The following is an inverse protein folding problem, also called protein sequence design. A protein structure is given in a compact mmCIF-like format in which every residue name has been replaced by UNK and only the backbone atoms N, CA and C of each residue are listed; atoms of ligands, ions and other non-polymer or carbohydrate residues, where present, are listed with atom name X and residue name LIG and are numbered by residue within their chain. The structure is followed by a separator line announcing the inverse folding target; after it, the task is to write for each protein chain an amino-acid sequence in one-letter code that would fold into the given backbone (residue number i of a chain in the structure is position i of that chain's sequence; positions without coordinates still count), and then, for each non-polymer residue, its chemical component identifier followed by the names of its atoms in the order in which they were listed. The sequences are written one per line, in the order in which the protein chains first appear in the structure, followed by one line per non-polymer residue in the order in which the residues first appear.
data_IF_396957277679
#
_entry.id   IF_396957277679
#
_cell.length_a   1.000
_cell.length_b   1.000
_cell.length_c   1.000
_cell.angle_alpha   90.00
_cell.angle_beta   90.00
_cell.angle_gamma   90.00
#
_symmetry.space_group_name_H-M   'P 1'
#
loop_
_entity.id
_entity.type
_entity.pdbx_description
1 polymer ?
#
# COMPACT_ATOMS: atom_id res chain seq x y z
N UNK A 1 -24.95 -0.24 -8.10
CA UNK A 1 -24.48 1.41 -7.33
C UNK A 1 -25.38 2.47 -7.78
N UNK A 2 -26.22 3.20 -6.85
CA UNK A 2 -26.96 3.84 -6.90
C UNK A 2 -26.40 5.21 -7.35
N UNK A 3 -26.84 6.18 -8.34
CA UNK A 3 -25.69 7.74 -8.65
C UNK A 3 -26.23 8.45 -8.90
N UNK A 4 -26.12 9.79 -8.38
CA UNK A 4 -26.86 10.97 -8.77
C UNK A 4 -27.11 11.55 -9.87
N UNK A 5 -27.72 11.48 -10.47
CA UNK A 5 -27.74 11.86 -12.11
C UNK A 5 -28.08 13.45 -12.37
N UNK A 6 -27.36 13.88 -12.70
CA UNK A 6 -27.47 15.56 -13.06
C UNK A 6 -28.41 16.88 -12.76
N UNK A 7 -28.68 18.09 -12.41
CA UNK A 7 -29.35 18.53 -12.67
C UNK A 7 -30.61 18.55 -12.59
N UNK A 8 -31.78 18.08 -12.76
CA UNK A 8 -33.16 18.52 -13.60
C UNK A 8 -33.13 19.52 -14.24
N UNK A 9 -33.54 19.76 -15.39
CA UNK A 9 -33.86 20.84 -15.92
C UNK A 9 -34.62 22.29 -15.31
N UNK A 10 -34.40 23.20 -15.47
CA UNK A 10 -34.71 23.91 -14.68
C UNK A 10 -36.58 24.48 -14.92
N UNK A 11 -36.25 24.14 -16.25
CA UNK A 11 -37.95 24.45 -16.60
C UNK A 11 -38.97 23.60 -16.12
N UNK A 12 -38.27 22.40 -15.43
CA UNK A 12 -39.40 21.97 -14.74
C UNK A 12 -39.58 22.35 -13.15
N UNK A 13 -39.21 23.39 -12.53
CA UNK A 13 -39.78 24.28 -11.92
C UNK A 13 -38.88 23.54 -10.46
N UNK A 14 -38.55 22.26 -10.77
CA UNK A 14 -37.89 21.62 -9.50
C UNK A 14 -36.33 22.44 -9.21
N UNK A 15 -35.88 22.57 -8.02
CA UNK A 15 -34.56 23.40 -7.89
C UNK A 15 -33.93 22.18 -7.10
N UNK A 16 -32.48 21.95 -6.74
CA UNK A 16 -31.99 21.64 -5.60
C UNK A 16 -32.57 19.57 -5.77
N UNK A 17 -33.60 18.86 -6.58
CA UNK A 17 -34.06 17.75 -6.43
C UNK A 17 -32.88 16.51 -7.28
N UNK A 18 -32.12 15.81 -6.11
CA UNK A 18 -31.44 14.98 -6.60
C UNK A 18 -32.50 13.58 -7.10
N UNK A 19 -31.69 13.22 -8.26
CA UNK A 19 -32.35 12.23 -8.72
C UNK A 19 -31.52 10.88 -8.69
N UNK A 20 -32.18 10.01 -7.96
CA UNK A 20 -31.52 8.72 -7.50
C UNK A 20 -31.75 7.26 -8.74
N UNK A 21 -30.77 6.89 -9.68
CA UNK A 21 -30.90 5.88 -10.40
C UNK A 21 -29.36 4.84 -10.11
N UNK A 22 -30.09 3.43 -11.12
CA UNK A 22 -28.68 2.92 -10.29
C UNK A 22 -28.43 2.39 -12.18
N UNK A 23 -27.23 3.97 -12.02
CA UNK A 23 -26.56 4.12 -13.30
C UNK A 23 -25.15 3.27 -13.53
N UNK A 24 -24.41 3.82 -11.91
CA UNK A 24 -22.99 3.46 -12.28
C UNK A 24 -22.79 1.46 -11.86
N UNK A 25 -21.93 1.43 -12.78
CA UNK A 25 -21.51 0.03 -12.41
C UNK A 25 -19.90 -0.13 -12.66
N UNK A 26 -19.29 -1.32 -11.48
CA UNK A 26 -18.14 -1.61 -11.76
C UNK A 26 -17.88 -3.14 -11.85
N UNK A 27 -17.04 -3.50 -12.39
CA UNK A 27 -16.45 -4.85 -12.63
C UNK A 27 -15.38 -5.29 -11.41
N UNK A 28 -15.31 -6.52 -10.52
CA UNK A 28 -14.42 -7.05 -9.91
C UNK A 28 -14.20 -8.28 -10.16
N UNK A 29 -13.04 -8.80 -10.92
CA UNK A 29 -12.57 -10.41 -11.62
C UNK A 29 -11.50 -10.67 -10.93
N UNK A 30 -11.27 -11.77 -10.85
CA UNK A 30 -10.10 -12.53 -9.83
C UNK A 30 -9.83 -14.18 -10.46
N UNK A 31 -8.92 -15.06 -9.83
CA UNK A 31 -8.37 -16.24 -9.86
C UNK A 31 -7.49 -16.74 -8.52
N UNK A 32 -8.27 -17.27 -8.28
CA UNK A 32 -7.24 -17.95 -6.73
C UNK A 32 -6.81 -19.37 -6.82
N UNK A 33 -6.01 -19.76 -6.75
CA UNK A 33 -4.96 -20.85 -6.39
C UNK A 33 -4.68 -21.37 -5.18
N UNK A 34 -4.75 -22.75 -4.58
CA UNK A 34 -4.42 -23.26 -3.62
C UNK A 34 -3.26 -24.26 -4.20
N UNK A 35 -2.21 -24.63 -3.55
CA UNK A 35 -1.48 -25.96 -4.08
C UNK A 35 -1.58 -26.73 -2.84
N UNK A 36 -1.24 -27.61 -2.30
CA UNK A 36 -0.48 -28.45 -1.21
C UNK A 36 -0.07 -29.65 -1.78
N UNK A 37 1.52 -29.90 -1.47
CA UNK A 37 2.21 -31.42 -1.68
C UNK A 37 3.19 -31.72 -0.61
N UNK A 38 2.98 -32.90 -0.24
CA UNK A 38 4.09 -33.11 0.96
C UNK A 38 4.04 -35.12 0.75
N UNK A 39 4.98 -35.51 1.90
CA UNK A 39 5.41 -36.80 1.65
C UNK A 39 6.12 -37.19 2.83
N UNK A 40 6.48 -38.25 2.96
CA UNK A 40 7.27 -38.60 3.71
C UNK A 40 8.37 -39.75 3.42
N UNK A 41 10.06 -40.01 3.49
CA UNK A 41 10.54 -40.53 3.26
C UNK A 41 11.25 -41.13 4.47
N UNK A 42 11.16 -42.38 5.01
CA UNK A 42 11.46 -42.90 6.20
C UNK A 42 11.28 -41.95 7.08
N UNK A 43 12.11 -41.39 7.90
CA UNK A 43 11.66 -40.56 9.30
C UNK A 43 11.26 -38.86 8.81
N UNK A 44 12.09 -38.54 7.97
CA UNK A 44 11.93 -37.27 7.21
C UNK A 44 10.25 -37.18 6.13
N UNK A 45 9.66 -36.35 7.08
CA UNK A 45 8.16 -35.61 6.48
C UNK A 45 8.58 -34.21 5.82
N UNK A 46 7.67 -34.16 4.92
CA UNK A 46 7.39 -32.85 4.47
C UNK A 46 6.29 -32.31 4.06
N UNK A 47 5.77 -30.88 3.61
CA UNK A 47 4.77 -30.46 3.25
C UNK A 47 5.03 -29.17 3.16
N UNK A 48 4.39 -29.05 1.85
CA UNK A 48 4.71 -27.70 1.22
C UNK A 48 3.41 -27.22 0.66
N UNK A 49 2.67 -25.64 1.10
CA UNK A 49 1.47 -25.67 0.20
C UNK A 49 2.28 -23.72 0.20
N UNK A 50 1.09 -23.25 -1.29
CA UNK A 50 1.28 -22.19 -1.34
C UNK A 50 0.07 -21.66 -2.31
N UNK A 51 -0.32 -21.04 -1.97
CA UNK A 51 -1.57 -19.67 -2.33
C UNK A 51 -1.66 -18.35 -3.04
N UNK A 52 -2.24 -18.36 -4.09
CA UNK A 52 -2.19 -17.20 -4.85
C UNK A 52 -3.91 -16.85 -5.11
N UNK A 53 -3.60 -15.36 -5.22
CA UNK A 53 -5.03 -14.68 -5.66
C UNK A 53 -4.66 -13.71 -6.29
N UNK A 54 -5.17 -13.76 -7.61
CA UNK A 54 -4.67 -12.36 -8.37
C UNK A 54 -6.46 -11.89 -8.49
N UNK A 55 -7.00 -9.99 -8.48
CA UNK A 55 -8.10 -9.25 -8.38
C UNK A 55 -7.38 -8.40 -9.62
N UNK A 56 -8.55 -7.78 -10.06
CA UNK A 56 -8.73 -6.18 -10.39
C UNK A 56 -10.03 -5.87 -10.43
N UNK A 57 -9.79 -5.00 -10.48
CA UNK A 57 -11.76 -3.53 -10.77
C UNK A 57 -11.23 -2.64 -11.69
N UNK A 58 -12.62 -2.48 -12.36
CA UNK A 58 -12.75 -1.23 -12.92
C UNK A 58 -14.27 -0.78 -13.32
N UNK A 59 -14.29 0.48 -13.80
CA UNK A 59 -15.63 1.11 -13.60
C UNK A 59 -15.72 0.68 -15.00
N UNK A 60 -17.24 -0.01 -14.84
CA UNK A 60 -17.52 -0.32 -16.72
C UNK A 60 -18.49 0.87 -17.40
N UNK A 61 -19.39 1.52 -16.17
CA UNK A 61 -20.06 2.81 -16.32
C UNK A 61 -20.09 3.98 -15.53
N UNK A 62 -19.88 4.81 -15.26
CA UNK A 62 -19.86 5.94 -14.08
C UNK A 62 -20.31 7.28 -14.96
N UNK A 63 -21.50 7.83 -13.97
CA UNK A 63 -22.12 9.14 -14.25
C UNK A 63 -21.01 10.39 -14.26
N UNK A 64 -20.21 10.62 -15.22
CA UNK A 64 -19.28 11.86 -14.99
C UNK A 64 -19.27 12.69 -16.06
N UNK A 65 -18.37 13.90 -15.53
CA UNK A 65 -18.15 15.28 -16.89
C UNK A 65 -16.70 15.40 -16.76
N UNK A 66 -16.17 15.36 -17.57
CA UNK A 66 -15.06 15.50 -18.07
C UNK A 66 -14.60 16.30 -19.18
N UNK A 67 -13.53 17.40 -18.72
CA UNK A 67 -13.03 18.31 -20.22
C UNK A 67 -12.19 17.37 -20.98
N UNK A 68 -11.03 16.55 -20.54
CA UNK A 68 -10.19 15.79 -21.10
C UNK A 68 -10.35 14.18 -20.73
N UNK A 69 -9.56 13.81 -21.71
CA UNK A 69 -9.80 12.16 -21.49
C UNK A 69 -9.23 11.43 -20.85
N UNK A 70 -8.15 12.07 -20.35
CA UNK A 70 -7.23 11.37 -19.20
C UNK A 70 -8.03 11.26 -17.89
N UNK A 71 -8.98 12.48 -17.34
CA UNK A 71 -9.93 12.46 -16.61
C UNK A 71 -10.56 11.45 -15.98
N UNK A 72 -11.06 10.65 -17.03
CA UNK A 72 -11.97 10.05 -17.17
C UNK A 72 -12.15 8.49 -16.01
N UNK A 73 -12.85 8.14 -15.30
CA UNK A 73 -13.32 7.65 -14.62
C UNK A 73 -13.72 6.27 -15.30
N UNK A 74 -14.63 6.33 -16.26
CA UNK A 74 -15.34 4.76 -16.75
C UNK A 74 -13.60 4.24 -17.56
N UNK A 75 -13.14 2.80 -17.20
CA UNK A 75 -12.30 2.25 -17.69
C UNK A 75 -10.82 1.88 -16.52
N UNK A 76 -10.82 3.01 -15.88
CA UNK A 76 -10.48 2.63 -14.38
C UNK A 76 -10.63 1.80 -13.30
N UNK A 77 -9.54 1.41 -12.41
CA UNK A 77 -9.61 0.30 -11.42
C UNK A 77 -10.68 1.29 -10.15
N UNK A 78 -11.47 0.99 -9.52
CA UNK A 78 -11.84 1.43 -8.13
C UNK A 78 -10.80 1.91 -7.33
N UNK A 79 -9.65 1.55 -6.67
CA UNK A 79 -8.83 1.83 -6.48
C UNK A 79 -7.99 2.63 -7.09
N UNK A 80 -8.01 3.45 -7.79
CA UNK A 80 -6.86 4.26 -8.97
C UNK A 80 -6.73 5.06 -7.92
N UNK A 81 -5.19 5.79 -7.90
CA UNK A 81 -4.90 6.72 -7.62
C UNK A 81 -4.86 8.30 -8.84
N UNK A 82 -5.46 8.90 -8.01
CA UNK A 82 -5.25 10.18 -9.25
C UNK A 82 -4.60 11.21 -8.39
N UNK A 83 -3.49 12.36 -9.40
CA UNK A 83 -3.08 13.39 -8.67
C UNK A 83 -2.07 13.73 -10.15
N UNK A 84 -0.91 14.79 -9.66
CA UNK A 84 -0.27 15.63 -10.86
C UNK A 84 1.19 14.48 -11.23
N UNK A 85 1.52 14.28 -12.31
CA UNK A 85 2.66 14.15 -12.80
C UNK A 85 3.81 15.11 -12.48
N UNK A 86 4.75 14.43 -11.82
CA UNK A 86 6.28 15.11 -10.91
C UNK A 86 7.25 15.16 -12.03
N UNK A 87 7.10 16.19 -12.39
CA UNK A 87 8.72 16.36 -13.37
C UNK A 87 10.06 16.33 -12.76
N UNK A 88 10.17 16.99 -11.79
CA UNK A 88 11.39 17.27 -10.56
C UNK A 88 11.04 17.89 -9.86
N UNK A 89 12.08 18.31 -9.19
CA UNK A 89 11.86 19.68 -8.21
C UNK A 89 12.50 21.24 -9.24
N UNK A 90 12.21 22.09 -8.70
CA UNK A 90 12.67 23.32 -9.56
C UNK A 90 14.18 23.87 -8.75
N UNK A 91 15.02 23.62 -10.35
CA UNK A 91 16.33 24.02 -9.52
C UNK A 91 16.66 25.76 -9.26
N UNK A 92 15.97 26.50 -10.24
CA UNK A 92 16.06 27.93 -9.59
C UNK A 92 14.91 28.86 -9.74
N UNK A 93 15.16 30.02 -9.31
CA UNK A 93 13.87 31.10 -9.76
C UNK A 93 13.71 31.25 -10.92
N UNK A 94 14.76 30.90 -11.75
CA UNK A 94 14.54 31.12 -13.63
C UNK A 94 13.37 30.35 -14.28
N UNK A 95 13.85 29.23 -13.83
CA UNK A 95 13.20 27.87 -13.91
C UNK A 95 11.84 28.09 -13.82
N UNK A 96 11.25 28.46 -12.45
CA UNK A 96 10.37 28.76 -11.95
C UNK A 96 9.49 29.69 -12.62
N UNK A 97 10.25 31.15 -12.95
CA UNK A 97 9.30 31.85 -14.01
C UNK A 97 9.22 31.22 -15.30
N UNK A 98 9.79 30.68 -15.74
CA UNK A 98 10.01 30.49 -16.89
C UNK A 98 8.65 28.84 -16.95
N UNK A 99 8.42 28.37 -16.21
CA UNK A 99 6.91 26.71 -16.07
C UNK A 99 6.05 27.77 -16.00
N UNK A 100 4.89 26.81 -16.17
CA UNK A 100 3.27 27.12 -15.95
C UNK A 100 3.67 26.94 -14.45
N UNK A 101 2.22 27.99 -14.47
CA UNK A 101 2.45 28.24 -12.67
C UNK A 101 1.39 27.40 -12.28
N UNK A 102 1.82 27.30 -11.10
CA UNK A 102 1.30 26.00 -10.22
C UNK A 102 0.14 27.23 -9.31
N UNK A 103 -0.87 26.96 -9.62
CA UNK A 103 -1.92 26.93 -8.40
C UNK A 103 -2.44 27.23 -6.96
N UNK A 104 -1.09 26.71 -6.53
CA UNK A 104 -1.43 26.06 -4.69
C UNK A 104 -1.01 27.22 -4.03
N UNK A 105 -1.66 28.34 -4.20
CA UNK A 105 -1.77 29.21 -3.05
C UNK A 105 -0.58 29.44 -2.30
N UNK A 106 0.54 29.72 -3.00
CA UNK A 106 2.52 29.34 -2.45
C UNK A 106 2.92 29.94 -3.15
N UNK A 107 3.94 30.99 -2.95
CA UNK A 107 5.36 31.07 -3.57
C UNK A 107 5.99 30.25 -3.56
N UNK A 108 6.17 29.62 -4.47
CA UNK A 108 7.21 28.72 -5.37
C UNK A 108 8.63 28.96 -5.22
N UNK A 109 10.13 28.42 -4.53
CA UNK A 109 11.25 28.33 -4.45
C UNK A 109 11.67 27.10 -4.97
N UNK A 110 13.42 27.51 -5.35
CA UNK A 110 13.87 26.28 -5.66
C UNK A 110 14.00 24.97 -4.98
N UNK A 111 13.85 23.79 -4.98
CA UNK A 111 13.41 22.37 -4.48
C UNK A 111 11.94 22.14 -4.33
N UNK A 112 11.01 23.13 -4.54
CA UNK A 112 9.39 22.67 -4.62
C UNK A 112 9.48 21.75 -5.61
N UNK A 113 8.02 20.74 -5.84
CA UNK A 113 8.06 20.02 -6.76
C UNK A 113 7.39 20.57 -7.63
N UNK A 114 7.68 20.06 -9.11
CA UNK A 114 7.21 20.66 -10.33
C UNK A 114 6.14 19.49 -10.97
N UNK A 115 5.07 19.46 -11.27
CA UNK A 115 4.13 19.11 -11.83
C UNK A 115 4.16 19.49 -13.70
N UNK A 116 3.50 18.18 -14.02
CA UNK A 116 3.27 18.20 -15.48
C UNK A 116 1.57 18.86 -15.84
N UNK A 117 1.81 20.20 -16.75
CA UNK A 117 0.70 20.71 -17.76
C UNK A 117 0.63 19.63 -18.62
N UNK A 118 -0.73 18.78 -18.31
CA UNK A 118 -1.13 18.13 -19.42
C UNK A 118 -2.53 18.20 -20.23
N UNK A 119 -3.09 19.53 -20.54
CA UNK A 119 -3.35 20.33 -21.31
C UNK A 119 -2.82 21.22 -21.64
N UNK A 120 -2.12 21.52 -21.30
CA UNK A 120 -0.87 22.65 -22.06
C UNK A 120 -1.37 24.19 -21.64
N UNK A 121 -2.48 24.57 -20.92
CA UNK A 121 -2.90 25.81 -21.04
C UNK A 121 -2.27 26.88 -20.11
N UNK A 122 -0.75 26.65 -19.38
CA UNK A 122 -0.12 27.37 -18.79
C UNK A 122 -0.35 27.47 -17.50
N UNK A 123 -1.41 26.44 -16.74
CA UNK A 123 -1.32 26.22 -15.60
C UNK A 123 -1.30 25.09 -15.14
N UNK A 124 -0.64 25.04 -13.70
CA UNK A 124 -1.30 23.98 -13.21
C UNK A 124 -2.32 23.78 -12.05
N UNK A 125 -3.57 22.95 -12.86
CA UNK A 125 -4.87 22.97 -11.65
C UNK A 125 -5.57 21.63 -11.49
N UNK A 126 -6.36 21.82 -11.13
CA UNK A 126 -7.54 20.49 -10.72
C UNK A 126 -7.42 19.74 -11.91
N UNK A 127 -7.48 20.34 -13.28
CA UNK A 127 -7.54 19.87 -14.59
C UNK A 127 -6.20 18.99 -15.32
N UNK A 128 -5.07 19.19 -14.20
CA UNK A 128 -3.94 18.72 -14.73
C UNK A 128 -3.76 17.25 -14.02
N UNK A 129 -5.08 16.50 -13.15
CA UNK A 129 -4.56 15.41 -12.46
C UNK A 129 -5.28 13.86 -13.34
N UNK A 130 -4.62 13.25 -13.55
CA UNK A 130 -4.47 11.51 -14.17
C UNK A 130 -4.51 10.63 -12.79
N UNK A 131 -4.99 9.47 -13.55
CA UNK A 131 -4.36 8.17 -12.65
C UNK A 131 -2.91 7.53 -12.94
N UNK A 132 -2.62 7.63 -11.77
CA UNK A 132 -1.20 7.71 -11.15
C UNK A 132 -0.79 6.95 -10.98
N UNK A 133 -1.38 5.74 -10.16
CA UNK A 133 -1.28 4.12 -9.42
C UNK A 133 -2.89 3.78 -8.96
N UNK A 134 -2.46 2.67 -8.15
CA UNK A 134 -3.78 2.29 -7.80
C UNK A 134 -3.00 1.45 -5.97
N UNK A 135 -4.37 2.12 -5.45
CA UNK A 135 -4.20 1.47 -3.66
C UNK A 135 -4.18 0.41 -2.99
N UNK A 136 -4.96 -0.67 -4.24
CA UNK A 136 -5.11 -2.02 -3.68
C UNK A 136 -4.13 -3.44 -4.12
N UNK A 137 -3.89 -4.11 -3.54
CA UNK A 137 -2.93 -5.09 -4.28
C UNK A 137 -3.59 -6.31 -4.76
N UNK A 138 -3.20 -6.34 -6.26
CA UNK A 138 -3.36 -6.90 -7.77
C UNK A 138 -3.05 -8.63 -7.19
N UNK A 139 -2.09 -9.03 -6.13
CA UNK A 139 -1.55 -10.01 -6.03
C UNK A 139 -1.49 -9.91 -4.11
N UNK A 140 -1.85 -11.12 -4.19
CA UNK A 140 -1.81 -11.78 -2.87
C UNK A 140 -1.45 -13.67 -2.72
N UNK A 141 -0.50 -13.72 -2.32
CA UNK A 141 1.02 -14.80 -2.13
C UNK A 141 0.77 -15.23 -0.68
N UNK A 142 0.90 -16.59 -0.42
CA UNK A 142 1.70 -17.16 0.54
C UNK A 142 2.12 -18.27 0.39
N UNK A 143 3.27 -18.67 1.43
CA UNK A 143 3.91 -19.84 1.27
C UNK A 143 4.00 -20.53 2.83
N UNK A 144 3.89 -21.78 2.86
CA UNK A 144 4.29 -22.59 4.22
C UNK A 144 4.78 -23.64 3.96
N UNK A 145 6.01 -23.98 4.57
CA UNK A 145 6.72 -25.06 4.66
C UNK A 145 6.82 -25.51 6.38
N UNK A 146 6.08 -27.03 5.68
CA UNK A 146 6.36 -27.62 7.16
C UNK A 146 7.45 -29.17 7.26
N UNK A 147 8.51 -29.29 8.06
CA UNK A 147 9.14 -30.22 7.70
C UNK A 147 9.16 -30.62 9.05
N UNK A 148 9.79 -32.37 9.31
CA UNK A 148 9.43 -33.25 10.28
C UNK A 148 10.60 -34.43 10.18
N UNK A 149 11.48 -34.17 11.04
CA UNK A 149 12.35 -35.18 10.78
C UNK A 149 12.96 -35.30 12.80
N UNK A 150 12.35 -36.79 12.65
CA UNK A 150 12.05 -38.11 13.94
C UNK A 150 11.62 -37.08 14.99
N UNK A 151 12.05 -36.29 15.97
CA UNK A 151 10.98 -35.54 17.06
C UNK A 151 11.35 -34.36 16.35
N UNK A 152 12.15 -33.58 15.29
CA UNK A 152 11.97 -32.44 15.42
C UNK A 152 11.17 -31.80 14.37
N UNK A 153 10.03 -31.27 14.04
CA UNK A 153 9.49 -30.27 13.24
C UNK A 153 9.57 -28.56 13.41
N UNK A 154 9.47 -28.24 11.98
CA UNK A 154 9.99 -26.98 11.53
C UNK A 154 8.84 -26.50 10.68
N UNK A 155 8.22 -25.51 11.09
CA UNK A 155 7.25 -24.60 10.23
C UNK A 155 8.06 -23.25 9.98
N UNK A 156 7.80 -22.72 8.48
CA UNK A 156 7.73 -21.95 8.30
C UNK A 156 6.41 -20.92 7.17
N UNK A 157 6.12 -20.01 7.39
CA UNK A 157 4.81 -18.96 6.84
C UNK A 157 5.79 -17.59 6.28
N UNK A 158 5.38 -17.76 5.00
CA UNK A 158 5.89 -16.36 4.35
C UNK A 158 4.25 -16.05 3.76
N UNK A 159 3.80 -14.64 3.38
CA UNK A 159 2.89 -13.97 3.11
C UNK A 159 3.72 -12.78 1.87
N UNK A 160 2.61 -12.68 1.13
CA UNK A 160 3.52 -10.92 0.44
C UNK A 160 1.81 -10.92 -0.11
N UNK A 161 2.19 -9.34 -0.92
CA UNK A 161 1.25 -8.55 -2.07
C UNK A 161 2.18 -7.77 -2.86
N UNK A 162 1.43 -7.53 -3.64
CA UNK A 162 2.21 -7.17 -5.48
C UNK A 162 0.66 -6.42 -6.06
N UNK A 163 1.53 -5.53 -7.14
CA UNK A 163 0.92 -4.80 -7.91
C UNK A 163 -0.12 -3.77 -7.27
N UNK A 164 0.39 -2.81 -6.56
CA UNK A 164 -0.43 -1.65 -5.82
C UNK A 164 0.80 -0.86 -5.48
N UNK A 165 -0.01 0.70 -5.23
CA UNK A 165 1.00 1.69 -5.04
C UNK A 165 0.50 1.79 -3.45
N UNK A 166 2.05 2.30 -2.85
CA UNK A 166 1.58 2.86 -1.11
C UNK A 166 2.21 4.67 -1.03
N UNK A 167 1.23 5.79 -0.61
CA UNK A 167 0.91 6.86 -0.51
C UNK A 167 2.06 6.88 0.46
N UNK A 168 3.48 8.00 0.57
CA UNK A 168 4.28 8.29 1.39
C UNK A 168 3.97 9.43 1.93
N UNK A 169 2.63 9.94 1.96
CA UNK A 169 1.95 11.63 2.57
C UNK A 169 1.51 11.36 3.96
N UNK A 170 1.85 10.29 4.81
CA UNK A 170 1.41 9.67 5.91
C UNK A 170 2.69 10.70 6.87
N UNK A 171 2.64 10.68 8.81
CA UNK A 171 2.88 11.10 9.27
C UNK A 171 4.26 10.64 9.76
N UNK A 172 4.92 9.12 8.80
CA UNK A 172 5.93 8.68 8.93
C UNK A 172 7.15 9.48 8.27
N UNK A 173 6.83 9.86 6.79
CA UNK A 173 7.76 10.76 5.68
C UNK A 173 7.36 12.02 5.85
N UNK A 174 6.83 12.54 5.83
CA UNK A 174 6.13 14.58 6.12
C UNK A 174 5.06 14.72 6.76
N UNK A 175 4.93 15.75 7.70
CA UNK A 175 3.88 16.23 8.68
C UNK A 175 4.09 17.72 7.83
N UNK A 176 2.90 17.72 6.88
CA UNK A 176 2.89 18.94 5.85
C UNK A 176 1.90 19.84 6.79
N UNK A 177 1.81 19.58 7.96
CA UNK A 177 0.58 20.77 8.74
C UNK A 177 1.25 21.60 9.37
N UNK A 178 2.30 22.08 8.96
CA UNK A 178 3.14 23.61 9.53
C UNK A 178 3.40 23.32 10.90
N UNK A 179 3.37 22.10 11.81
CA UNK A 179 3.71 21.79 12.88
C UNK A 179 5.48 21.64 12.87
N UNK A 180 6.09 21.88 14.18
CA UNK A 180 7.35 21.86 13.88
C UNK A 180 8.09 20.14 13.81
N UNK A 181 8.08 19.70 13.63
CA UNK A 181 8.13 18.23 13.73
C UNK A 181 8.29 17.80 12.23
N UNK A 182 9.28 17.43 11.63
CA UNK A 182 9.80 16.37 10.25
C UNK A 182 9.89 15.36 10.43
N UNK A 183 10.12 13.90 10.29
CA UNK A 183 9.97 12.96 10.51
C UNK A 183 11.72 12.46 10.13
N UNK A 184 12.70 11.59 11.12
CA UNK A 184 14.02 11.44 10.44
C UNK A 184 14.23 10.99 9.47
N UNK A 185 13.63 10.47 8.62
CA UNK A 185 13.59 10.59 6.97
C UNK A 185 13.98 11.07 6.16
N UNK A 186 12.91 12.47 6.46
CA UNK A 186 13.34 13.65 5.38
C UNK A 186 14.45 14.36 6.24
N UNK A 187 14.49 15.17 7.95
CA UNK A 187 15.44 15.50 8.46
C UNK A 187 16.97 14.88 7.74
N UNK A 188 17.44 13.76 7.62
CA UNK A 188 18.59 12.99 7.20
C UNK A 188 18.74 13.43 5.83
N UNK A 189 17.96 13.53 4.61
CA UNK A 189 17.92 13.80 3.28
C UNK A 189 18.24 15.00 3.11
N UNK A 190 18.12 16.07 3.64
CA UNK A 190 18.19 17.42 3.56
C UNK A 190 18.85 17.42 1.94
N UNK A 191 18.66 18.08 1.17
CA UNK A 191 18.89 18.16 -0.57
C UNK A 191 18.75 17.36 -1.14
N UNK A 192 18.47 15.72 -0.60
CA UNK A 192 18.23 14.32 -1.22
C UNK A 192 17.10 14.76 -2.38
N UNK A 193 16.02 13.58 -2.11
CA UNK A 193 15.38 12.86 -2.59
C UNK A 193 13.99 13.97 -2.61
N UNK A 194 13.85 14.25 -0.89
CA UNK A 194 12.33 14.75 -0.58
C UNK A 194 12.33 16.43 -1.05
N UNK A 195 11.40 16.94 -1.33
CA UNK A 195 11.27 18.53 -1.49
C UNK A 195 11.97 19.50 0.08
N UNK A 196 12.16 20.97 -0.39
CA UNK A 196 12.76 21.27 0.63
C UNK A 196 12.04 21.32 1.91
N UNK A 197 12.88 21.54 2.96
CA UNK A 197 12.07 21.93 4.34
C UNK A 197 11.83 23.55 4.56
N UNK A 198 10.51 23.51 5.22
CA UNK A 198 9.67 24.87 5.46
C UNK A 198 8.94 24.62 6.91
N UNK A 199 9.10 25.96 7.49
CA UNK A 199 8.45 26.40 8.45
C UNK A 199 6.69 26.46 7.96
N UNK A 200 6.47 27.13 7.05
CA UNK A 200 5.36 27.59 6.42
C UNK A 200 4.57 26.08 6.00
N UNK A 201 3.01 26.20 6.66
CA UNK A 201 2.44 25.70 5.33
C UNK A 201 2.67 25.28 3.80
N UNK A 202 3.17 24.37 3.52
CA UNK A 202 2.62 23.57 1.95
C UNK A 202 1.64 23.40 1.37
N UNK A 203 1.16 23.54 0.98
CA UNK A 203 0.34 22.70 -0.41
C UNK A 203 0.81 22.23 -1.55
N UNK A 204 1.90 23.11 -2.04
CA UNK A 204 2.52 22.38 -3.23
C UNK A 204 2.95 21.13 -3.08
N UNK A 205 3.90 21.08 -2.51
CA UNK A 205 4.79 19.90 -2.37
C UNK A 205 3.87 18.60 -1.50
N UNK A 206 2.46 18.82 -1.05
CA UNK A 206 1.82 18.03 -0.53
C UNK A 206 1.05 17.56 -1.21
N UNK A 207 0.92 17.94 -2.90
CA UNK A 207 -0.09 17.45 -3.55
C UNK A 207 -0.13 15.67 -4.01
N UNK A 208 -1.34 15.23 -4.17
CA UNK A 208 -1.13 14.10 -4.54
C UNK A 208 -0.73 13.90 -6.14
N UNK A 209 0.46 13.12 -6.05
CA UNK A 209 1.51 12.86 -7.18
C UNK A 209 2.15 11.54 -7.29
N UNK A 210 2.34 11.24 -8.23
CA UNK A 210 3.28 10.02 -8.47
C UNK A 210 4.47 10.58 -7.66
N UNK A 211 4.85 11.86 -7.54
CA UNK A 211 6.65 11.74 -6.10
C UNK A 211 6.35 11.00 -5.13
N UNK A 212 4.93 11.39 -4.71
CA UNK A 212 4.75 9.89 -3.21
C UNK A 212 4.53 8.59 -3.27
N UNK A 213 4.02 8.61 -4.97
CA UNK A 213 4.12 6.75 -4.77
C UNK A 213 5.02 5.58 -4.62
N UNK A 214 5.51 4.70 -3.89
CA UNK A 214 6.30 3.94 -4.25
C UNK A 214 5.67 2.19 -4.35
N UNK A 215 6.16 1.76 -5.02
CA UNK A 215 5.70 0.26 -4.89
C UNK A 215 5.44 -0.36 -3.39
N UNK A 216 3.99 -1.28 -3.24
CA UNK A 216 3.72 -0.89 -1.97
C UNK A 216 3.98 -2.54 -2.08
N UNK A 217 4.69 -3.36 -2.69
CA UNK A 217 4.88 -4.32 -3.16
C UNK A 217 6.00 -5.13 -1.95
N UNK A 218 5.18 -6.41 -1.45
CA UNK A 218 6.52 -7.09 -0.35
C UNK A 218 6.01 -8.27 -0.16
N UNK A 219 6.90 -9.16 0.85
CA UNK A 219 7.17 -10.59 0.81
C UNK A 219 7.60 -10.63 2.80
N UNK A 220 6.56 -10.88 3.30
CA UNK A 220 7.58 -11.02 5.05
C UNK A 220 7.23 -12.64 5.01
N UNK A 221 8.40 -12.99 5.64
CA UNK A 221 8.37 -14.31 6.95
C UNK A 221 7.59 -13.90 8.18
N UNK A 222 6.76 -14.26 7.98
CA UNK A 222 5.82 -14.03 9.42
C UNK A 222 6.35 -14.86 10.41
N UNK A 223 6.19 -16.33 10.38
CA UNK A 223 6.86 -16.89 11.30
C UNK A 223 7.86 -18.14 11.08
N UNK A 224 8.30 -18.19 11.69
CA UNK A 224 9.27 -19.56 11.60
C UNK A 224 9.25 -20.34 13.02
N UNK A 225 9.26 -21.35 13.30
CA UNK A 225 8.83 -22.31 14.36
C UNK A 225 9.97 -23.27 14.65
N UNK A 226 10.33 -23.79 15.60
CA UNK A 226 11.43 -25.07 15.51
C UNK A 226 10.62 -25.60 16.84
N UNK A 227 10.29 -26.72 16.76
CA UNK A 227 10.13 -27.84 17.68
C UNK A 227 10.99 -28.84 17.93
N UNK A 228 10.52 -29.72 19.42
CA UNK A 228 11.22 -30.85 19.61
C UNK A 228 10.50 -31.72 20.33
N UNK A 229 10.15 -32.50 19.75
CA UNK A 229 8.67 -33.74 20.67
C UNK A 229 9.50 -34.77 21.13
N UNK A 230 9.26 -34.87 22.16
CA UNK A 230 9.77 -35.57 23.24
C UNK A 230 8.12 -36.17 23.69
N UNK A 231 8.85 -37.96 23.38
CA UNK A 231 7.76 -39.01 23.68
C UNK A 231 7.58 -40.04 24.90
N UNK A 232 7.07 -40.19 26.28
CA UNK A 232 7.09 -40.48 27.03
C UNK A 232 6.47 -41.98 27.23
N UNK A 233 7.20 -43.22 28.01
CA UNK A 233 6.25 -44.18 27.61
C UNK A 233 4.95 -44.20 27.83
N UNK A 234 4.42 -45.33 27.33
CA UNK A 234 2.82 -45.10 27.65
C UNK A 234 2.15 -45.38 29.10
N UNK A 235 2.46 -45.64 29.98
CA UNK A 235 2.17 -45.60 31.24
C UNK A 235 2.33 -44.58 32.18
N UNK A 236 3.35 -43.45 32.19
CA UNK A 236 3.32 -41.91 32.19
C UNK A 236 1.56 -41.04 32.42
N UNK A 237 1.41 -40.78 33.45
CA UNK A 237 0.31 -39.53 33.47
C UNK A 237 1.08 -38.48 32.29
N UNK A 238 2.09 -38.41 32.03
CA UNK A 238 2.45 -36.96 30.53
C UNK A 238 2.87 -38.23 29.50
N UNK A 239 2.33 -38.10 28.30
CA UNK A 239 2.30 -38.43 27.18
C UNK A 239 3.36 -37.99 26.04
N UNK A 240 3.18 -36.75 26.43
CA UNK A 240 4.54 -36.16 25.86
C UNK A 240 4.45 -34.55 26.08
N UNK A 241 5.90 -34.28 25.99
CA UNK A 241 6.43 -32.88 25.99
C UNK A 241 6.85 -32.18 24.62
N UNK A 242 6.48 -30.85 23.97
CA UNK A 242 6.85 -30.31 22.51
C UNK A 242 7.48 -28.98 23.18
N UNK A 243 8.58 -29.07 23.19
CA UNK A 243 9.07 -27.30 23.79
C UNK A 243 9.43 -26.83 22.16
N UNK A 244 9.48 -25.57 21.82
CA UNK A 244 9.25 -25.00 21.06
C UNK A 244 10.27 -23.35 21.05
N UNK A 245 10.82 -22.76 19.98
CA UNK A 245 11.12 -21.67 19.39
C UNK A 245 10.39 -20.92 18.13
N UNK A 246 9.54 -19.99 18.59
CA UNK A 246 9.11 -19.22 17.30
C UNK A 246 10.01 -17.30 17.54
N UNK A 247 9.80 -17.60 15.90
CA UNK A 247 10.55 -16.07 15.41
C UNK A 247 9.62 -15.60 14.94
N UNK A 248 8.76 -14.15 15.00
CA UNK A 248 7.13 -13.78 14.39
C UNK A 248 8.02 -12.54 13.66
N UNK A 249 7.64 -12.01 12.48
CA UNK A 249 7.95 -10.98 11.57
C UNK A 249 9.71 -11.01 11.79
N UNK A 250 10.07 -11.99 11.19
CA UNK A 250 11.44 -11.83 11.03
C UNK A 250 12.07 -11.20 10.20
N UNK A 251 11.70 -11.19 9.15
CA UNK A 251 12.62 -10.91 7.41
C UNK A 251 11.10 -9.91 6.56
N UNK A 252 11.60 -9.21 5.96
CA UNK A 252 10.35 -8.60 5.21
C UNK A 252 11.15 -7.86 3.33
N UNK A 253 10.52 -8.45 2.72
CA UNK A 253 11.28 -7.70 1.76
C UNK A 253 10.70 -6.87 0.75
N UNK A 254 10.85 -5.50 0.64
CA UNK A 254 10.27 -5.00 0.29
C UNK A 254 10.89 -3.83 -0.38
N UNK A 255 10.47 -2.73 -1.21
CA UNK A 255 10.92 -1.53 -2.05
C UNK A 255 11.30 -0.44 -0.98
N UNK A 256 9.79 -0.51 -0.04
CA UNK A 256 9.84 0.38 0.96
C UNK A 256 10.72 -0.04 2.24
N UNK A 257 12.20 0.51 2.76
CA UNK A 257 12.98 0.09 3.45
C UNK A 257 13.13 0.54 5.24
N UNK A 258 12.78 1.76 5.25
CA UNK A 258 12.16 2.90 6.27
C UNK A 258 11.27 2.66 7.40
N UNK A 259 10.00 1.97 6.85
CA UNK A 259 9.21 1.39 7.66
C UNK A 259 8.33 -0.05 7.27
N UNK A 260 7.68 -0.93 8.42
CA UNK A 260 6.76 -2.05 7.83
C UNK A 260 6.08 -1.44 6.90
N UNK A 261 5.86 -2.04 4.88
CA UNK A 261 5.65 -1.90 4.52
C UNK A 261 3.37 -2.33 4.45
N UNK A 262 3.33 -3.15 5.79
CA UNK A 262 1.44 -3.62 6.52
C UNK A 262 1.24 -2.41 7.00
N UNK A 263 2.29 -1.64 7.73
CA UNK A 263 1.77 -0.49 8.87
C UNK A 263 2.18 0.96 7.85
N UNK A 264 2.42 1.04 6.97
CA UNK A 264 2.72 2.54 6.43
C UNK A 264 1.40 3.45 6.35
N UNK A 265 0.73 2.83 6.36
CA UNK A 265 -0.52 4.10 6.42
C UNK A 265 -0.49 4.15 7.93
N UNK A 266 -0.51 3.48 8.85
CA UNK A 266 -0.75 3.59 10.41
C UNK A 266 -0.31 5.30 11.00
N UNK A 267 0.66 5.77 10.75
CA UNK A 267 1.62 6.70 11.27
C UNK A 267 2.02 6.96 12.17
N UNK A 268 3.02 7.52 12.46
CA UNK A 268 3.28 7.53 14.41
C UNK A 268 2.48 7.36 14.80
N UNK A 269 1.44 7.48 15.17
CA UNK A 269 0.44 7.15 16.33
C UNK A 269 0.37 5.85 16.78
N UNK A 270 0.16 5.05 15.50
CA UNK A 270 0.10 3.71 15.87
C UNK A 270 1.22 2.57 16.27
N UNK A 271 0.82 1.23 16.79
CA UNK A 271 2.33 0.58 17.33
C UNK A 271 3.00 0.12 16.21
N UNK A 272 4.36 -0.05 16.00
CA UNK A 272 4.93 -0.58 15.39
C UNK A 272 4.99 -2.09 15.15
N UNK A 273 5.19 -2.41 14.33
CA UNK A 273 5.16 -3.81 13.93
C UNK A 273 6.47 -4.85 14.41
N UNK A 274 6.49 -5.49 15.94
CA UNK A 274 7.67 -5.91 16.58
C UNK A 274 8.29 -7.48 15.60
N UNK A 275 9.74 -7.65 15.65
CA UNK A 275 9.72 -9.00 15.69
C UNK A 275 9.88 -9.55 17.12
N UNK A 276 9.15 -10.39 16.91
CA UNK A 276 9.13 -11.06 18.86
C UNK A 276 9.53 -12.36 18.25
N UNK A 277 10.36 -12.96 19.50
CA UNK A 277 10.91 -14.63 19.52
C UNK A 277 9.99 -15.09 21.13
N UNK A 278 9.41 -16.09 20.95
CA UNK A 278 8.82 -16.56 21.66
C UNK A 278 9.63 -17.82 22.31
N UNK A 279 9.88 -18.72 23.40
CA UNK A 279 10.43 -19.72 23.88
C UNK A 279 8.92 -20.85 24.38
N UNK A 280 8.68 -21.49 24.54
CA UNK A 280 7.48 -21.86 25.42
C UNK A 280 7.17 -24.27 25.17
N UNK A 281 6.56 -24.12 25.83
CA UNK A 281 5.96 -26.12 25.81
C UNK A 281 4.67 -26.41 25.68
N UNK A 282 4.86 -27.22 25.48
CA UNK A 282 3.31 -27.90 25.57
C UNK A 282 3.39 -29.19 25.87
N UNK A 283 2.52 -29.96 27.10
CA UNK A 283 2.03 -31.03 27.80
C UNK A 283 1.18 -31.57 27.31
N UNK A 284 1.02 -32.68 27.01
CA UNK A 284 0.05 -33.81 26.53
C UNK A 284 -0.05 -34.77 27.87
N UNK A 285 -1.36 -34.98 28.19
CA UNK A 285 -1.53 -36.12 29.44
C UNK A 285 -2.69 -37.45 28.52
#
# INVERSE_FOLDING_TARGET
ITSMTGNLPLYWGLRNVAVYENHNASLQQGVEAAFRFGGRTGDFGYSVGASFAFRKSKYLRYDESYTYAYQAVKGTALDAYRGYVYLGKFASAEEIASSPEQTFDEKLQPGDLKYADLNNDGLIDSNDQKVIGNSSPRFDYSVSINLRYRNFDLTIVGTGRAGFDTALTNSWYWNGWGTDNYSTFVRDNIGGDYPRLTYIKQTNNFQPSNFWLRDGGYFKIQNIELGYNVRFHSQSAVKGLRVFLRGANLCTISGIKDVDPENINAGVTTYPLYRTFTAGFKLSF
#
